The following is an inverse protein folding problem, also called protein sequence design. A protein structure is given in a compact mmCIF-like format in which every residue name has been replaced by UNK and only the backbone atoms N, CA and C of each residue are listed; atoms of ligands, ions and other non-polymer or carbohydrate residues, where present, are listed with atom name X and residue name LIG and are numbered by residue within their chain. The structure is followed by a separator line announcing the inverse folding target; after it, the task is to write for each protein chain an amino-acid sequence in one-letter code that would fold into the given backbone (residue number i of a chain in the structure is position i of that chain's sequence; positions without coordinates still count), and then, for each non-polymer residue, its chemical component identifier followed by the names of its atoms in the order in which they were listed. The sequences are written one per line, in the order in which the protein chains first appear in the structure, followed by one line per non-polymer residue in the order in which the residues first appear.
data_IF_952630270446
#
_entry.id   IF_952630270446
#
_cell.length_a   1.000
_cell.length_b   1.000
_cell.length_c   1.000
_cell.angle_alpha   90.00
_cell.angle_beta   90.00
_cell.angle_gamma   90.00
#
_symmetry.space_group_name_H-M   'P 1'
#
loop_
_entity.id
_entity.type
_entity.pdbx_description
1 polymer ?
#
# COMPACT_ATOMS: atom_id res chain seq x y z
N UNK A 1 -0.39 -22.57 -2.06
CA UNK A 1 1.13 -22.26 -2.09
C UNK A 1 1.20 -21.33 -4.05
N UNK A 2 0.94 -20.24 -4.28
CA UNK A 2 0.63 -19.39 -5.54
C UNK A 2 1.76 -20.33 -6.26
N UNK A 3 1.48 -20.97 -7.75
CA UNK A 3 3.02 -20.99 -8.30
C UNK A 3 3.19 -19.60 -9.23
N UNK A 4 4.01 -19.24 -8.99
CA UNK A 4 4.11 -17.99 -9.22
C UNK A 4 5.14 -18.41 -11.19
N UNK A 5 4.22 -18.04 -11.98
CA UNK A 5 4.44 -18.55 -13.18
C UNK A 5 4.98 -16.91 -14.11
N UNK A 6 6.96 -16.98 -14.24
CA UNK A 6 7.55 -16.38 -14.95
C UNK A 6 8.60 -15.31 -13.49
N UNK A 7 9.13 -14.27 -14.06
CA UNK A 7 9.36 -13.14 -13.63
C UNK A 7 8.44 -12.88 -12.43
N UNK A 8 8.30 -12.17 -11.17
CA UNK A 8 7.43 -11.53 -10.04
C UNK A 8 7.20 -10.00 -10.65
N UNK A 9 7.52 -9.85 -11.68
CA UNK A 9 7.52 -8.69 -12.17
C UNK A 9 6.03 -9.06 -13.08
N UNK A 10 6.74 -9.73 -14.14
CA UNK A 10 5.68 -10.21 -15.47
C UNK A 10 4.03 -10.70 -14.07
N UNK A 11 4.40 -11.77 -13.13
CA UNK A 11 3.45 -11.88 -12.70
C UNK A 11 2.35 -11.33 -11.70
N UNK A 12 2.52 -9.94 -11.00
CA UNK A 12 2.15 -8.85 -10.51
C UNK A 12 1.84 -8.26 -11.85
N UNK A 13 2.11 -7.65 -12.84
CA UNK A 13 1.42 -7.05 -13.77
C UNK A 13 0.02 -7.89 -14.39
N UNK A 14 -0.42 -8.74 -14.32
CA UNK A 14 -1.35 -9.96 -14.44
C UNK A 14 -2.39 -9.14 -13.88
N UNK A 15 -3.87 -9.17 -14.62
CA UNK A 15 -5.00 -8.55 -13.86
C UNK A 15 -5.80 -8.87 -12.92
N UNK A 16 -5.01 -10.73 -12.52
CA UNK A 16 -5.90 -11.11 -11.27
C UNK A 16 -5.31 -10.67 -10.19
N UNK A 17 -4.02 -10.43 -10.31
CA UNK A 17 -2.50 -10.72 -9.08
C UNK A 17 -2.73 -8.84 -8.82
N UNK A 18 -2.95 -8.18 -10.06
CA UNK A 18 -3.90 -6.91 -9.68
C UNK A 18 -5.10 -6.24 -8.94
N UNK A 19 -5.80 -7.53 -9.34
CA UNK A 19 -6.97 -7.15 -8.62
C UNK A 19 -7.18 -8.09 -6.84
N UNK A 20 -5.94 -8.91 -6.95
CA UNK A 20 -6.22 -9.70 -5.95
C UNK A 20 -5.15 -8.92 -4.66
N UNK A 21 -4.46 -8.05 -5.13
CA UNK A 21 -3.69 -7.00 -4.40
C UNK A 21 -4.73 -6.03 -3.97
N UNK A 22 -5.47 -5.09 -4.87
CA UNK A 22 -6.07 -4.59 -4.80
C UNK A 22 -7.19 -4.62 -3.85
N UNK A 23 -7.87 -5.44 -3.64
CA UNK A 23 -9.07 -6.05 -2.58
C UNK A 23 -8.41 -6.42 -1.50
N UNK A 24 -6.97 -6.86 -1.23
CA UNK A 24 -6.53 -7.39 0.10
C UNK A 24 -6.25 -6.02 0.34
N UNK A 25 -5.52 -4.93 -0.06
CA UNK A 25 -5.01 -3.94 0.27
C UNK A 25 -6.55 -2.37 1.08
N UNK A 26 -7.38 -2.94 -0.09
CA UNK A 26 -9.19 -2.25 0.42
C UNK A 26 -9.58 -2.71 1.64
N UNK A 27 -9.27 -3.92 2.07
CA UNK A 27 -9.46 -4.44 3.37
C UNK A 27 -8.27 -4.47 4.11
N UNK A 28 -7.15 -4.36 3.99
CA UNK A 28 -6.32 -3.77 4.91
C UNK A 28 -6.69 -1.95 5.74
N UNK A 29 -6.76 -1.48 4.53
CA UNK A 29 -7.17 0.06 4.57
C UNK A 29 -8.32 0.31 5.31
N UNK A 30 -9.37 -0.62 4.86
CA UNK A 30 -10.99 -0.47 5.57
C UNK A 30 -11.13 -1.64 6.58
N UNK A 31 -10.55 -1.51 7.54
CA UNK A 31 -10.77 -2.53 8.62
C UNK A 31 -12.33 -2.13 9.12
N UNK A 32 -13.30 -2.88 8.55
CA UNK A 32 -14.52 -2.87 9.24
C UNK A 32 -14.77 -3.36 10.30
N UNK A 33 -14.32 -2.16 11.54
CA UNK A 33 -14.65 -2.27 13.04
C UNK A 33 -13.87 -3.69 13.79
N UNK A 34 -12.66 -3.74 13.98
CA UNK A 34 -11.94 -4.69 14.92
C UNK A 34 -11.57 -4.24 16.15
N UNK A 35 -12.57 -3.80 16.93
CA UNK A 35 -12.53 -3.41 18.50
C UNK A 35 -11.12 -3.97 19.21
N UNK A 36 -10.62 -5.55 18.98
CA UNK A 36 -9.40 -5.67 19.13
C UNK A 36 -8.24 -5.43 19.31
N UNK A 37 -7.97 -4.83 17.71
CA UNK A 37 -6.14 -4.67 17.88
C UNK A 37 -6.13 -3.39 17.27
N UNK A 38 -5.35 -2.50 18.27
CA UNK A 38 -4.77 -1.34 18.59
C UNK A 38 -3.45 -0.91 17.03
N UNK A 39 -4.33 -1.48 15.65
CA UNK A 39 -3.70 -1.20 14.38
C UNK A 39 -4.33 0.14 13.99
N UNK A 40 -3.33 0.78 13.74
CA UNK A 40 -3.02 2.72 13.56
C UNK A 40 -4.47 2.85 12.96
N UNK A 41 -4.81 4.08 13.55
CA UNK A 41 -6.30 4.20 12.53
C UNK A 41 -5.64 4.80 11.15
N UNK A 42 -5.77 3.95 9.95
CA UNK A 42 -5.62 4.27 8.88
C UNK A 42 -6.51 5.57 8.36
N UNK A 43 -7.72 5.47 9.13
CA UNK A 43 -9.13 5.81 8.56
C UNK A 43 -8.67 7.80 10.02
N UNK A 44 -8.16 7.64 10.72
CA UNK A 44 -7.23 8.86 11.27
C UNK A 44 -6.56 9.62 10.43
N UNK A 45 -5.43 8.76 10.20
CA UNK A 45 -4.22 9.44 9.19
C UNK A 45 -4.60 9.82 7.98
N UNK A 46 -5.83 9.48 7.09
CA UNK A 46 -6.53 9.73 6.39
C UNK A 46 -7.39 11.29 6.47
N UNK A 47 -7.73 11.00 7.51
CA UNK A 47 -8.91 12.87 8.00
C UNK A 47 -7.56 13.18 8.34
N UNK A 48 -6.22 13.37 9.25
CA UNK A 48 -5.55 14.30 8.77
C UNK A 48 -4.71 14.64 8.02
N UNK A 49 -4.75 13.38 7.12
CA UNK A 49 -3.75 14.02 5.89
C UNK A 49 -4.87 14.99 5.05
N UNK A 50 -6.04 14.56 4.79
CA UNK A 50 -6.98 15.64 4.27
C UNK A 50 -7.47 16.64 4.87
N UNK A 51 -7.34 17.06 6.47
CA UNK A 51 -7.60 17.95 7.01
C UNK A 51 -6.09 18.82 6.48
N UNK A 52 -5.08 18.29 6.17
CA UNK A 52 -3.77 19.44 6.10
C UNK A 52 -3.27 18.93 4.64
N UNK A 53 -4.36 19.26 4.03
CA UNK A 53 -4.30 18.64 2.60
C UNK A 53 -2.61 18.06 1.96
N UNK A 54 -2.48 17.27 2.47
CA UNK A 54 -1.63 16.35 2.13
C UNK A 54 -1.59 15.41 1.48
N UNK A 55 -0.78 14.81 0.45
CA UNK A 55 -1.61 13.56 -0.98
C UNK A 55 -0.59 12.25 -0.20
N UNK A 56 -0.15 12.45 0.91
CA UNK A 56 1.14 10.87 1.06
C UNK A 56 0.08 9.95 2.83
N UNK A 57 0.22 9.13 1.91
CA UNK A 57 -0.33 8.26 3.44
C UNK A 57 0.77 7.38 3.41
N UNK A 58 1.27 7.05 4.79
CA UNK A 58 2.05 6.62 5.34
C UNK A 58 1.81 5.23 5.89
N UNK A 59 2.78 4.27 5.41
CA UNK A 59 1.43 2.94 5.87
C UNK A 59 3.39 2.22 6.24
N UNK A 60 2.88 1.83 6.88
CA UNK A 60 4.07 0.77 8.14
C UNK A 60 4.55 -0.97 7.44
N UNK A 61 5.42 -0.87 7.06
CA UNK A 61 5.80 -2.73 6.40
C UNK A 61 5.89 -3.75 7.24
N UNK A 62 6.06 -3.42 8.54
CA UNK A 62 6.04 -4.15 9.89
C UNK A 62 4.73 -4.85 10.28
N UNK A 63 3.86 -3.72 10.05
CA UNK A 63 2.05 -4.42 9.75
C UNK A 63 1.93 -4.99 8.91
N UNK A 64 2.19 -4.44 7.70
CA UNK A 64 1.73 -4.72 6.30
C UNK A 64 2.70 -6.54 6.25
N UNK A 65 3.24 -6.71 6.41
CA UNK A 65 4.00 -7.69 6.55
C UNK A 65 3.27 -8.85 7.20
N UNK A 66 2.92 -8.58 8.37
CA UNK A 66 2.11 -9.16 9.36
C UNK A 66 0.95 -9.49 8.92
N UNK A 67 0.40 -8.83 8.47
CA UNK A 67 -1.13 -8.95 7.70
C UNK A 67 -0.98 -9.85 6.49
N UNK A 68 -0.45 -9.30 5.60
CA UNK A 68 -0.23 -9.84 3.99
C UNK A 68 1.25 -9.93 3.75
N UNK A 69 2.54 -10.97 3.94
CA UNK A 69 3.35 -11.31 4.06
C UNK A 69 4.00 -11.81 2.60
N UNK A 70 2.99 -12.32 1.45
CA UNK A 70 2.80 -12.32 0.32
C UNK A 70 3.09 -11.39 -0.66
N UNK A 71 2.15 -10.00 -0.68
CA UNK A 71 2.38 -8.80 -1.03
C UNK A 71 3.30 -8.07 -0.45
N UNK A 72 3.74 -8.00 0.93
CA UNK A 72 4.99 -7.76 1.31
C UNK A 72 6.10 -8.05 0.43
N UNK A 73 6.54 -9.83 -0.09
CA UNK A 73 7.26 -10.25 -0.53
C UNK A 73 7.37 -9.45 -1.99
N UNK A 74 6.19 -9.39 -2.68
CA UNK A 74 6.14 -8.55 -3.82
C UNK A 74 6.53 -7.08 -4.16
N UNK A 75 5.99 -6.38 -3.19
CA UNK A 75 6.17 -4.59 -2.70
C UNK A 75 8.00 -4.87 -3.01
N UNK A 76 8.65 -5.70 -2.45
CA UNK A 76 10.81 -6.03 -1.68
C UNK A 76 10.77 -6.34 -3.93
N UNK A 77 10.64 -7.05 -4.19
CA UNK A 77 10.79 -7.68 -5.60
C UNK A 77 10.69 -6.49 -6.91
N UNK A 78 9.14 -5.86 -6.44
CA UNK A 78 8.60 -5.31 -7.87
C UNK A 78 7.78 -4.38 -7.11
N UNK A 79 8.45 -3.36 -6.73
CA UNK A 79 7.79 -2.19 -5.92
C UNK A 79 6.83 -0.80 -6.61
N UNK A 80 7.66 -0.85 -8.26
CA UNK A 80 6.42 -0.01 -8.76
C UNK A 80 5.33 -0.95 -9.36
N UNK A 81 5.31 -1.87 -9.49
CA UNK A 81 3.86 -2.45 -9.85
C UNK A 81 3.13 -2.56 -8.75
N UNK A 82 3.41 -2.94 -7.94
CA UNK A 82 2.62 -2.97 -6.50
C UNK A 82 2.05 -1.73 -5.92
N UNK A 83 3.20 -0.58 -5.70
CA UNK A 83 2.88 0.76 -5.67
C UNK A 83 1.67 1.50 -6.73
N UNK A 84 1.84 1.29 -7.94
CA UNK A 84 1.21 1.45 -8.72
C UNK A 84 -0.59 0.84 -8.38
N UNK A 85 -0.74 -0.04 -7.84
CA UNK A 85 -2.37 -0.48 -7.40
C UNK A 85 -2.46 -0.42 -6.11
N UNK A 86 -1.60 -0.39 -5.28
CA UNK A 86 -2.10 0.64 -4.30
C UNK A 86 -2.26 1.99 -3.94
N UNK A 87 -1.35 2.71 -5.01
CA UNK A 87 -2.18 4.10 -5.30
C UNK A 87 -3.55 4.26 -6.01
N UNK A 88 -3.81 3.34 -6.62
CA UNK A 88 -5.63 3.41 -7.04
C UNK A 88 -6.12 3.12 -6.44
N UNK A 89 -6.24 2.20 -5.51
CA UNK A 89 -6.75 2.03 -4.05
C UNK A 89 -7.21 2.78 -2.96
N UNK A 90 -6.00 3.58 -2.97
CA UNK A 90 -5.61 4.46 -1.95
C UNK A 90 -6.31 5.74 -2.40
N UNK A 91 -6.32 6.21 -3.42
CA UNK A 91 -7.50 6.94 -4.61
C UNK A 91 -8.33 6.85 -4.29
N UNK A 92 -9.35 5.46 -4.54
CA UNK A 92 -10.88 5.33 -4.67
C UNK A 92 -11.22 5.59 -3.03
N UNK A 93 -10.24 4.53 -2.19
CA UNK A 93 -10.85 4.60 -0.91
C UNK A 93 -10.92 6.30 -0.11
N UNK A 94 -9.96 6.86 -0.72
CA UNK A 94 -10.14 8.74 -0.13
C UNK A 94 -10.86 9.48 -0.78
N UNK A 95 -11.05 9.31 -2.56
CA UNK A 95 -12.29 9.80 -2.69
C UNK A 95 -13.56 9.58 -2.45
N UNK A 96 -13.82 8.25 -2.24
CA UNK A 96 -15.53 7.91 -1.60
C UNK A 96 -15.94 8.55 -0.47
N UNK A 97 -14.14 8.27 0.81
CA UNK A 97 -14.62 8.77 2.23
C UNK A 97 -14.80 10.54 1.83
N UNK A 98 -14.03 11.36 1.39
CA UNK A 98 -13.92 12.62 0.80
C UNK A 98 -14.41 13.17 -0.67
N UNK A 99 -15.12 13.02 -1.08
CA UNK A 99 -15.86 13.65 -2.65
C UNK A 99 -15.52 14.84 -2.99
N UNK A 100 -15.28 15.86 -2.11
CA UNK A 100 -14.69 16.94 -2.38
C UNK A 100 -13.34 17.20 -2.48
N UNK A 101 -12.65 16.30 -2.04
CA UNK A 101 -10.97 15.75 -1.81
C UNK A 101 -10.38 16.14 -3.17
N UNK A 102 -10.54 15.91 -4.11
CA UNK A 102 -10.58 15.55 -5.53
C UNK A 102 -9.73 16.26 -6.37
N UNK A 103 -11.23 18.33 -5.94
CA UNK A 103 -10.51 19.02 -6.52
C UNK A 103 -9.63 19.60 -5.85
N UNK A 104 -8.80 19.05 -4.54
CA UNK A 104 -7.32 19.85 -4.33
C UNK A 104 -6.18 18.48 -4.86
N UNK A 105 -6.70 17.53 -4.62
CA UNK A 105 -5.26 16.41 -5.30
C UNK A 105 -6.12 15.51 -6.15
N UNK A 106 -5.28 15.30 -7.24
CA UNK A 106 -5.92 14.36 -8.39
C UNK A 106 -5.50 12.64 -7.65
N UNK A 107 -4.77 13.34 -7.21
CA UNK A 107 -3.67 11.56 -6.70
C UNK A 107 -3.03 11.41 -5.19
N UNK A 108 -3.26 10.48 -4.74
CA UNK A 108 -2.96 9.92 -3.27
C UNK A 108 -1.62 8.58 -3.89
N UNK A 109 -0.79 9.15 -2.78
CA UNK A 109 0.55 8.68 -2.77
C UNK A 109 1.07 7.81 -1.78
N UNK A 110 0.98 6.70 -2.00
CA UNK A 110 1.45 5.60 -0.77
C UNK A 110 3.01 5.54 -0.57
N UNK A 111 3.34 6.12 0.47
CA UNK A 111 4.73 6.08 1.46
C UNK A 111 4.81 4.33 2.40
N UNK A 112 5.63 3.92 2.07
CA UNK A 112 6.00 2.78 2.72
C UNK A 112 7.54 3.13 4.10
N UNK A 113 7.49 3.17 5.22
CA UNK A 113 7.65 3.75 6.65
C UNK A 113 8.15 2.10 7.21
N UNK A 114 9.10 2.04 7.72
CA UNK A 114 9.71 0.96 8.56
C UNK A 114 10.00 -0.47 8.10
N UNK A 115 10.64 -0.15 6.98
CA UNK A 115 11.30 -1.53 6.44
C UNK A 115 12.24 -1.94 7.38
N UNK A 116 12.48 -3.27 7.31
CA UNK A 116 13.10 -4.26 8.46
C UNK A 116 14.68 -4.39 8.22
N UNK A 117 14.81 -3.99 6.63
CA UNK A 117 16.38 -4.07 6.18
C UNK A 117 17.21 -2.82 6.19
N UNK A 118 18.23 -2.51 6.72
CA UNK A 118 18.82 -1.18 6.73
C UNK A 118 19.89 -1.46 6.16
N UNK A 119 20.56 -1.23 4.80
CA UNK A 119 21.68 -0.80 4.39
C UNK A 119 22.19 0.54 4.28
N UNK A 120 23.81 0.36 4.83
CA UNK A 120 24.39 1.67 4.60
C UNK A 120 24.43 1.83 2.68
N UNK A 121 24.47 3.40 3.08
CA UNK A 121 24.63 4.15 1.10
C UNK A 121 25.74 2.80 0.31
N UNK A 122 26.69 2.86 1.21
CA UNK A 122 28.14 2.35 0.65
C UNK A 122 27.96 1.01 0.52
N UNK A 123 27.02 0.08 0.59
CA UNK A 123 26.71 -1.20 0.52
C UNK A 123 26.25 -1.30 -0.43
N UNK A 124 25.87 -0.25 -1.26
CA UNK A 124 24.75 -0.37 -2.38
C UNK A 124 25.22 -0.99 -3.52
N UNK A 125 25.18 -2.41 -3.68
CA UNK A 125 26.01 -2.86 -5.22
C UNK A 125 25.03 -3.07 -6.14
N UNK A 126 25.29 -2.27 -7.32
CA UNK A 126 24.64 -2.56 -8.36
C UNK A 126 24.50 -4.08 -9.12
N UNK A 127 23.53 -4.58 -8.25
CA UNK A 127 23.10 -6.18 -9.06
C UNK A 127 22.70 -6.22 -10.66
#
# INVERSE_FOLDING_TARGET
MYRVQGTIREWVTRDEVRRFIAKKFSEFLCPYVNEKTKQEDYLRQINEMVTLNKCSLEIDYKQFIYVHPNIAIWLADAPQSVLEVMEEVANKVVFDLHSNYKKIHQKIHVRITNLPIYDQIRNIRSI
#
